data_IF_903542369160
#
_entry.id   IF_903542369160
#
_cell.length_a   1.000
_cell.length_b   1.000
_cell.length_c   1.000
_cell.angle_alpha   90.00
_cell.angle_beta   90.00
_cell.angle_gamma   90.00
#
_symmetry.space_group_name_H-M   'P 1'
#
loop_
_entity.id
_entity.type
_entity.pdbx_description
1 polymer ?
#
# COMPACT_ATOMS: atom_id res chain seq x y z
N UNK A 1 19.16 12.17 29.27
CA UNK A 1 19.66 10.61 27.89
C UNK A 1 19.38 11.05 27.13
N UNK A 2 20.23 11.80 26.04
CA UNK A 2 20.66 11.59 24.61
C UNK A 2 20.06 10.59 23.62
N UNK A 3 19.26 9.79 23.30
CA UNK A 3 18.74 9.19 21.96
C UNK A 3 19.68 9.77 20.82
N UNK A 4 20.47 9.38 20.31
CA UNK A 4 21.15 9.21 19.20
C UNK A 4 20.42 8.14 18.74
N UNK A 5 19.35 7.93 17.78
CA UNK A 5 19.22 7.38 17.22
C UNK A 5 19.58 7.61 15.71
N UNK A 6 20.69 7.85 15.52
CA UNK A 6 21.11 7.66 14.03
C UNK A 6 21.44 6.24 13.50
N UNK A 7 19.83 6.75 12.36
CA UNK A 7 19.21 5.68 11.45
C UNK A 7 17.66 5.28 11.98
N UNK A 8 17.01 6.06 12.28
CA UNK A 8 15.87 5.69 12.09
C UNK A 8 15.08 5.01 10.70
N UNK A 9 15.22 3.70 11.21
CA UNK A 9 14.57 2.83 9.42
C UNK A 9 13.23 3.17 10.13
N UNK A 10 12.60 3.66 8.43
CA UNK A 10 11.34 4.59 8.11
C UNK A 10 10.50 3.37 8.57
N UNK A 11 9.67 3.96 9.50
CA UNK A 11 8.23 2.29 9.71
C UNK A 11 7.46 2.32 8.82
N UNK A 12 7.16 0.76 8.51
CA UNK A 12 6.28 0.60 7.43
C UNK A 12 4.93 1.52 7.80
N UNK A 13 4.58 1.91 6.33
CA UNK A 13 3.05 2.35 6.68
C UNK A 13 2.05 1.05 6.47
N UNK A 14 0.84 1.19 7.12
CA UNK A 14 0.14 -0.18 7.42
C UNK A 14 -1.44 0.56 7.15
N UNK A 15 -1.72 0.23 6.05
CA UNK A 15 -3.10 0.91 5.44
C UNK A 15 -4.86 -0.07 5.20
N UNK A 16 -5.37 -0.08 6.42
CA UNK A 16 -6.66 -1.57 6.49
C UNK A 16 -8.19 -0.79 5.83
N UNK A 17 -8.18 -1.64 4.43
CA UNK A 17 -9.25 -0.95 3.86
C UNK A 17 -9.96 0.45 3.61
N UNK A 18 -9.03 0.89 3.05
CA UNK A 18 -8.75 2.70 2.50
C UNK A 18 -9.30 2.87 1.69
N UNK A 19 -10.05 2.04 0.58
CA UNK A 19 -10.62 1.95 -0.97
C UNK A 19 -12.31 1.52 -0.20
N UNK A 20 -12.82 1.60 0.46
CA UNK A 20 -13.68 0.60 0.84
C UNK A 20 -14.72 1.63 0.35
N UNK A 21 -14.80 2.91 0.13
CA UNK A 21 -15.70 3.63 -0.57
C UNK A 21 -15.77 4.49 -1.97
N UNK A 22 -14.38 3.73 -2.25
CA UNK A 22 -14.12 4.51 -3.65
C UNK A 22 -14.38 3.91 -4.72
N UNK A 23 -15.07 4.21 -6.34
CA UNK A 23 -15.43 3.65 -6.58
C UNK A 23 -13.79 3.64 -7.63
N UNK A 24 -14.19 3.09 -9.04
CA UNK A 24 -12.39 2.53 -9.63
C UNK A 24 -11.24 3.67 -9.76
N UNK A 25 -11.82 4.98 -10.78
CA UNK A 25 -10.94 6.11 -10.72
C UNK A 25 -10.56 6.24 -9.57
N UNK A 26 -11.29 6.54 -8.64
CA UNK A 26 -10.82 7.01 -7.20
C UNK A 26 -9.35 5.93 -6.41
N UNK A 27 -9.92 4.74 -6.77
CA UNK A 27 -9.78 3.73 -5.63
C UNK A 27 -7.87 3.47 -6.59
N UNK A 28 -7.91 4.07 -8.10
CA UNK A 28 -6.82 3.78 -8.89
C UNK A 28 -5.79 5.20 -8.32
N UNK A 29 -6.30 6.44 -8.13
CA UNK A 29 -5.60 7.62 -8.04
C UNK A 29 -5.12 7.42 -6.54
N UNK A 30 -5.72 6.70 -5.63
CA UNK A 30 -5.34 6.32 -4.48
C UNK A 30 -4.06 5.05 -4.24
N UNK A 31 -4.37 4.26 -5.09
CA UNK A 31 -3.00 3.31 -5.54
C UNK A 31 -1.93 3.53 -6.35
N UNK A 32 -1.97 4.64 -6.99
CA UNK A 32 -1.29 5.63 -7.57
C UNK A 32 -0.08 6.66 -6.48
N UNK A 33 -0.90 7.18 -5.54
CA UNK A 33 -0.59 7.85 -3.83
C UNK A 33 0.67 6.72 -3.29
N UNK A 34 -0.08 5.76 -2.92
CA UNK A 34 0.41 4.70 -2.50
C UNK A 34 1.74 4.39 -2.93
N UNK A 35 1.88 3.92 -4.50
CA UNK A 35 3.28 3.67 -5.26
C UNK A 35 4.12 4.36 -5.24
N UNK A 36 3.65 6.02 -4.95
CA UNK A 36 4.87 6.86 -4.77
C UNK A 36 5.29 6.77 -3.22
N UNK A 37 4.44 6.50 -2.45
CA UNK A 37 4.66 6.91 -1.09
C UNK A 37 5.69 5.34 -0.67
N UNK A 38 5.63 4.17 -1.84
CA UNK A 38 6.32 3.22 -1.10
C UNK A 38 7.34 3.08 -1.77
N UNK A 39 8.11 3.99 -2.51
CA UNK A 39 9.75 4.95 -2.95
C UNK A 39 9.98 5.31 -1.67
N UNK A 40 9.57 5.59 -0.40
CA UNK A 40 10.11 6.62 0.41
C UNK A 40 9.66 5.81 1.54
N UNK A 41 8.68 4.48 2.07
CA UNK A 41 8.65 3.13 3.06
C UNK A 41 8.16 2.05 2.91
N UNK A 42 8.29 1.38 3.36
CA UNK A 42 7.58 0.22 2.74
C UNK A 42 5.79 0.36 3.12
N UNK A 43 5.31 -0.20 2.44
CA UNK A 43 3.79 0.06 2.21
C UNK A 43 2.84 -1.22 2.05
N UNK A 44 2.39 -1.28 3.54
CA UNK A 44 1.30 -2.45 3.39
C UNK A 44 -0.33 -2.35 3.35
N UNK A 45 -0.51 -2.76 2.35
CA UNK A 45 -1.88 -2.80 2.50
C UNK A 45 -3.01 -3.63 2.52
N UNK A 46 -4.29 -3.79 3.48
CA UNK A 46 -4.91 -5.08 3.80
C UNK A 46 -6.15 -4.72 3.34
N UNK A 47 -6.69 -5.37 2.38
CA UNK A 47 -8.01 -5.36 2.14
C UNK A 47 -8.50 -6.81 1.60
N UNK A 48 -10.01 -7.05 1.84
CA UNK A 48 -11.05 -8.00 1.94
C UNK A 48 -11.67 -7.54 0.04
N UNK A 49 -11.37 -6.34 -0.56
CA UNK A 49 -11.96 -6.20 -2.32
C UNK A 49 -11.09 -6.93 -3.00
N UNK A 50 -11.20 -7.81 -3.68
CA UNK A 50 -10.80 -8.59 -4.50
C UNK A 50 -10.98 -8.13 -5.96
N UNK A 51 -11.64 -7.00 -6.09
CA UNK A 51 -11.86 -6.05 -6.98
C UNK A 51 -11.00 -5.15 -7.02
N UNK A 52 -10.25 -5.10 -6.07
CA UNK A 52 -8.94 -3.92 -6.16
C UNK A 52 -7.65 -4.43 -6.77
N UNK A 53 -7.48 -5.60 -6.99
CA UNK A 53 -6.51 -6.39 -8.00
C UNK A 53 -6.15 -5.97 -9.50
N UNK A 54 -7.01 -6.12 -10.62
CA UNK A 54 -6.75 -5.45 -11.58
C UNK A 54 -5.79 -4.34 -11.01
N UNK A 55 -6.51 -3.16 -10.43
CA UNK A 55 -6.13 -1.75 -10.63
C UNK A 55 -4.68 -1.81 -9.82
N UNK A 56 -4.00 -2.42 -8.83
CA UNK A 56 -2.94 -2.62 -7.97
C UNK A 56 -2.38 -3.34 -9.03
N UNK A 57 -2.46 -4.43 -10.09
CA UNK A 57 -1.69 -5.00 -10.90
C UNK A 57 -1.52 -3.64 -12.12
N UNK A 58 -2.20 -3.12 -12.97
CA UNK A 58 -2.68 -2.25 -13.30
C UNK A 58 -1.25 -0.71 -13.38
N UNK A 59 -1.24 -0.48 -11.56
CA UNK A 59 -0.51 0.76 -10.80
C UNK A 59 1.01 0.55 -10.45
N UNK A 60 1.24 -0.82 -10.24
CA UNK A 60 2.45 -1.48 -10.05
C UNK A 60 2.86 -2.66 -10.57
N UNK A 61 2.88 -3.17 -11.74
CA UNK A 61 3.04 -4.33 -12.70
C UNK A 61 3.44 -5.14 -11.64
N UNK A 62 4.86 -5.72 -12.27
CA UNK A 62 5.38 -6.54 -11.33
C UNK A 62 6.29 -5.85 -9.96
N UNK A 63 6.05 -4.76 -9.55
CA UNK A 63 6.90 -4.24 -8.34
C UNK A 63 6.22 -4.25 -6.92
N UNK A 64 4.84 -5.12 -6.86
CA UNK A 64 4.13 -5.58 -5.70
C UNK A 64 3.95 -6.72 -5.43
N UNK A 65 4.04 -7.38 -4.51
CA UNK A 65 3.54 -8.42 -3.59
C UNK A 65 2.17 -8.60 -3.34
N UNK A 66 1.55 -9.19 -4.00
CA UNK A 66 0.57 -9.98 -3.64
C UNK A 66 -0.07 -11.06 -3.12
N UNK A 67 -0.47 -11.51 -1.96
CA UNK A 67 -0.58 -12.45 -0.65
C UNK A 67 -2.03 -12.59 -0.54
N UNK A 68 -2.65 -13.88 -1.44
CA UNK A 68 -4.19 -13.92 -0.54
C UNK A 68 -4.12 -15.14 0.94
N UNK A 69 -4.76 -14.45 1.62
CA UNK A 69 -4.70 -15.14 2.45
C UNK A 69 -6.48 -16.08 2.67
N UNK A 70 -5.29 -17.15 2.87
CA UNK A 70 -6.62 -18.57 2.82
C UNK A 70 -7.08 -18.63 4.39
N UNK A 71 -8.79 -19.14 4.69
CA UNK A 71 -8.64 -18.76 5.46
C UNK A 71 -8.50 -19.98 6.90
#
# INVERSE_FOLDING_TARGET
>A
MELHLDKSKSLPFVADDLFVNFDDERSTAGLEALRELSTKTQVLFLSHHDHLLPRVRQVFGAGVNVVALQR
#
